data_IF_611989197142
#
_entry.id   IF_611989197142
#
_cell.length_a   1.000
_cell.length_b   1.000
_cell.length_c   1.000
_cell.angle_alpha   90.00
_cell.angle_beta   90.00
_cell.angle_gamma   90.00
#
_symmetry.space_group_name_H-M   'P 1'
#
loop_
_entity.id
_entity.type
_entity.pdbx_description
1 polymer ?
#
# COMPACT_ATOMS: atom_id res chain seq x y z
N UNK A 1 6.28 1.84 -27.74
CA UNK A 1 7.17 2.55 -28.37
C UNK A 1 8.55 2.60 -27.62
N UNK A 2 9.65 3.15 -28.18
CA UNK A 2 11.08 2.15 -27.90
C UNK A 2 11.64 3.17 -27.37
N UNK A 3 12.62 3.42 -26.41
CA UNK A 3 13.36 4.44 -26.37
C UNK A 3 14.70 4.35 -26.23
N UNK A 4 15.52 5.13 -26.45
CA UNK A 4 16.96 5.05 -26.65
C UNK A 4 17.90 5.47 -25.76
N UNK A 5 18.49 5.95 -24.87
CA UNK A 5 18.91 6.73 -23.92
C UNK A 5 20.90 6.67 -24.16
N UNK A 6 21.62 7.68 -25.30
CA UNK A 6 22.13 7.10 -25.23
C UNK A 6 23.26 7.60 -23.78
N UNK A 7 24.15 6.84 -23.55
CA UNK A 7 24.90 7.03 -22.22
C UNK A 7 25.83 8.52 -22.19
N UNK A 8 25.72 9.25 -21.33
CA UNK A 8 26.66 10.57 -21.40
C UNK A 8 27.94 10.07 -20.96
N UNK A 9 28.97 10.19 -21.86
CA UNK A 9 30.59 9.97 -21.57
C UNK A 9 31.38 11.01 -20.92
N UNK A 10 30.78 12.25 -21.36
CA UNK A 10 31.59 13.63 -20.86
C UNK A 10 30.76 14.66 -19.90
N UNK A 11 31.12 15.46 -19.46
CA UNK A 11 29.78 16.33 -18.76
C UNK A 11 29.31 17.40 -19.30
N UNK A 12 28.54 17.84 -19.33
CA UNK A 12 27.53 18.77 -20.27
C UNK A 12 27.43 19.88 -19.46
N UNK A 13 26.73 21.01 -19.97
CA UNK A 13 25.82 22.47 -19.55
C UNK A 13 25.00 21.82 -19.23
N UNK A 14 23.97 20.92 -19.63
CA UNK A 14 22.87 20.27 -18.80
C UNK A 14 23.36 19.35 -17.31
N UNK A 15 24.06 18.55 -17.37
CA UNK A 15 24.84 17.64 -16.13
C UNK A 15 25.96 17.28 -16.75
N UNK A 16 26.54 17.39 -14.95
CA UNK A 16 28.00 16.93 -15.07
C UNK A 16 28.23 14.89 -14.75
N UNK A 17 27.10 14.42 -14.93
CA UNK A 17 26.83 13.09 -14.60
C UNK A 17 27.54 12.05 -15.52
N UNK A 18 28.42 12.04 -15.37
CA UNK A 18 28.85 10.42 -16.93
C UNK A 18 28.38 9.21 -16.11
N UNK A 19 27.88 8.47 -16.96
CA UNK A 19 27.80 6.50 -17.10
C UNK A 19 28.93 5.95 -17.12
N UNK A 20 28.86 5.13 -16.44
CA UNK A 20 30.39 3.94 -16.92
C UNK A 20 29.44 2.69 -16.38
N UNK A 21 30.17 1.55 -16.84
CA UNK A 21 29.66 0.21 -16.61
C UNK A 21 28.96 -0.05 -15.35
N UNK A 22 29.58 0.44 -14.04
CA UNK A 22 29.50 0.47 -12.68
C UNK A 22 28.03 1.00 -12.23
N UNK A 23 28.34 2.42 -12.80
CA UNK A 23 26.83 2.94 -12.31
C UNK A 23 25.51 2.65 -12.97
N UNK A 24 25.96 2.09 -14.28
CA UNK A 24 24.41 1.12 -14.83
C UNK A 24 24.15 0.56 -14.52
N UNK A 25 25.18 -0.91 -13.19
CA UNK A 25 25.12 -2.16 -12.86
C UNK A 25 24.17 -1.60 -11.66
N UNK A 26 25.15 -0.58 -10.66
CA UNK A 26 24.28 0.08 -9.75
C UNK A 26 22.51 0.06 -10.03
N UNK A 27 22.78 1.11 -10.82
CA UNK A 27 21.01 1.74 -11.47
C UNK A 27 20.58 -0.02 -11.40
N UNK A 28 20.56 -0.41 -12.38
CA UNK A 28 20.05 -1.79 -12.57
C UNK A 28 19.74 -2.66 -11.15
N UNK A 29 20.81 -2.51 -10.36
CA UNK A 29 20.78 -3.41 -9.09
C UNK A 29 19.97 -2.91 -8.16
N UNK A 30 19.80 -1.66 -8.30
CA UNK A 30 18.91 -0.79 -7.14
C UNK A 30 17.03 -1.29 -7.97
N UNK A 31 17.27 -0.90 -9.16
CA UNK A 31 15.88 -1.56 -10.06
C UNK A 31 15.51 -2.52 -9.53
N UNK A 32 16.19 -3.93 -9.57
CA UNK A 32 15.84 -4.80 -9.49
C UNK A 32 15.43 -5.74 -8.05
N UNK A 33 16.02 -4.32 -7.02
CA UNK A 33 15.18 -4.80 -5.56
C UNK A 33 13.66 -4.15 -5.44
N UNK A 34 13.46 -3.20 -6.13
CA UNK A 34 12.17 -2.35 -6.46
C UNK A 34 11.12 -2.93 -7.28
N UNK A 35 11.76 -3.62 -8.33
CA UNK A 35 10.94 -4.13 -9.40
C UNK A 35 9.67 -5.01 -9.09
N UNK A 36 9.50 -5.92 -8.21
CA UNK A 36 8.41 -6.39 -7.95
C UNK A 36 7.49 -5.22 -6.95
N UNK A 37 7.55 -4.73 -6.54
CA UNK A 37 6.77 -3.77 -5.56
C UNK A 37 6.35 -3.28 -6.69
N UNK A 38 6.91 -2.69 -8.01
CA UNK A 38 6.21 -1.57 -9.22
C UNK A 38 5.44 -2.22 -9.69
N UNK A 39 5.27 -3.73 -9.76
CA UNK A 39 4.05 -3.97 -10.36
C UNK A 39 2.83 -3.93 -9.45
N UNK A 40 2.93 -4.39 -7.92
CA UNK A 40 1.91 -4.60 -7.08
C UNK A 40 0.55 -3.66 -7.42
N UNK A 41 0.57 -2.29 -7.81
CA UNK A 41 -0.71 -1.52 -7.83
C UNK A 41 -0.47 -1.27 -9.12
N UNK A 42 0.00 -1.21 -10.13
CA UNK A 42 -0.31 -1.12 -11.48
C UNK A 42 -1.38 -1.75 -12.26
N UNK A 43 -2.17 -1.00 -13.38
CA UNK A 43 -3.34 -1.94 -13.25
C UNK A 43 -3.07 -2.54 -15.22
N UNK A 44 -2.17 -2.29 -15.62
CA UNK A 44 -2.04 -2.44 -17.08
C UNK A 44 -0.66 -3.06 -16.91
N UNK A 45 0.76 -3.01 -16.36
CA UNK A 45 1.48 -3.95 -16.58
C UNK A 45 1.95 -4.97 -15.90
N UNK A 46 1.92 -5.98 -16.42
CA UNK A 46 1.96 -7.73 -15.88
C UNK A 46 3.34 -8.11 -15.59
N UNK A 47 4.32 -7.52 -16.14
CA UNK A 47 5.81 -8.27 -16.78
C UNK A 47 6.78 -6.75 -16.52
N UNK A 48 7.72 -7.73 -16.08
CA UNK A 48 8.81 -6.39 -16.12
C UNK A 48 10.02 -7.44 -16.54
N UNK A 49 10.91 -7.39 -17.96
CA UNK A 49 12.20 -7.83 -18.14
C UNK A 49 13.12 -7.04 -18.29
N UNK A 50 14.45 -7.42 -18.09
CA UNK A 50 15.74 -6.87 -18.25
C UNK A 50 16.64 -7.62 -18.74
N UNK A 51 17.33 -6.92 -20.02
CA UNK A 51 18.29 -7.78 -20.70
C UNK A 51 19.14 -7.18 -20.89
N UNK A 52 20.53 -7.72 -21.10
CA UNK A 52 21.84 -7.52 -20.89
C UNK A 52 21.94 -7.46 -22.48
N UNK A 53 22.70 -6.79 -23.09
CA UNK A 53 23.65 -7.23 -24.69
C UNK A 53 24.91 -6.85 -24.39
N UNK A 54 25.92 -7.82 -25.11
CA UNK A 54 27.00 -7.86 -25.17
C UNK A 54 27.22 -7.81 -26.42
N UNK A 55 27.42 -5.98 -27.34
CA UNK A 55 27.65 -6.01 -28.60
C UNK A 55 26.40 -6.40 -29.55
N UNK A 56 26.42 -6.66 -31.00
CA UNK A 56 24.98 -7.23 -31.80
C UNK A 56 24.24 -8.23 -31.59
N UNK A 57 24.38 -9.21 -30.65
CA UNK A 57 23.84 -10.36 -30.46
C UNK A 57 23.20 -10.11 -29.22
N UNK A 58 21.44 -9.74 -29.61
CA UNK A 58 20.41 -9.70 -28.70
C UNK A 58 20.42 -10.99 -28.02
N UNK A 59 20.69 -10.77 -26.48
CA UNK A 59 20.32 -12.41 -25.72
C UNK A 59 18.81 -12.26 -25.79
N UNK A 60 18.22 -14.11 -26.14
CA UNK A 60 16.71 -14.08 -26.24
C UNK A 60 16.43 -13.91 -24.91
N UNK A 61 17.00 -13.88 -24.16
CA UNK A 61 16.60 -14.78 -22.38
C UNK A 61 16.36 -13.76 -21.54
N UNK A 62 15.95 -13.05 -20.51
CA UNK A 62 16.16 -11.95 -19.56
C UNK A 62 16.98 -12.62 -18.53
N UNK A 63 17.97 -11.64 -18.35
CA UNK A 63 18.95 -11.69 -16.84
C UNK A 63 17.78 -11.84 -15.67
N UNK A 64 17.07 -10.71 -15.31
CA UNK A 64 15.79 -10.42 -14.43
C UNK A 64 14.36 -10.34 -14.95
N UNK A 65 13.77 -11.08 -14.39
CA UNK A 65 12.15 -11.29 -14.84
C UNK A 65 11.08 -10.71 -13.27
N UNK A 66 10.02 -10.03 -13.59
CA UNK A 66 9.43 -9.94 -12.86
C UNK A 66 7.84 -10.42 -13.30
N UNK A 67 6.86 -11.52 -13.23
CA UNK A 67 5.60 -11.28 -13.68
C UNK A 67 4.91 -11.68 -12.68
N UNK A 68 3.61 -11.29 -13.36
CA UNK A 68 2.27 -12.03 -12.68
C UNK A 68 2.26 -13.55 -12.45
N UNK A 69 2.08 -14.18 -11.10
CA UNK A 69 2.11 -15.44 -11.04
C UNK A 69 0.80 -15.69 -11.00
N UNK A 70 0.29 -17.01 -11.56
CA UNK A 70 -1.13 -17.99 -11.84
C UNK A 70 -1.83 -16.82 -13.05
N UNK A 71 -1.29 -16.06 -13.52
CA UNK A 71 -2.39 -14.90 -14.27
C UNK A 71 -3.04 -15.83 -15.76
N UNK A 72 -3.05 -17.20 -15.31
CA UNK A 72 -4.05 -17.88 -16.35
C UNK A 72 -5.76 -17.83 -15.92
N UNK A 73 -6.06 -17.55 -15.01
CA UNK A 73 -7.48 -17.55 -14.69
C UNK A 73 -7.37 -15.78 -14.97
N UNK A 74 -8.71 -15.38 -16.08
CA UNK A 74 -9.04 -14.45 -16.13
C UNK A 74 -9.41 -13.41 -15.16
N UNK A 75 -10.02 -13.41 -14.53
CA UNK A 75 -10.22 -13.19 -12.94
C UNK A 75 -9.43 -11.70 -12.35
N UNK A 76 -8.31 -12.15 -12.24
CA UNK A 76 -7.61 -11.33 -11.57
C UNK A 76 -7.03 -10.56 -12.58
N UNK A 77 -7.21 -10.04 -13.64
CA UNK A 77 -6.51 -9.25 -14.92
C UNK A 77 -7.76 -8.33 -14.50
N UNK A 78 -8.95 -8.96 -14.99
CA UNK A 78 -10.51 -8.51 -15.40
C UNK A 78 -10.25 -7.33 -13.29
N UNK A 79 -10.14 -8.37 -12.70
CA UNK A 79 -10.89 -7.21 -11.14
C UNK A 79 -9.89 -6.06 -11.01
N UNK A 80 -8.11 -6.42 -11.41
CA UNK A 80 -7.29 -5.56 -11.84
C UNK A 80 -7.44 -4.15 -12.28
N UNK A 81 -8.21 -3.99 -13.54
CA UNK A 81 -8.64 -3.15 -14.15
C UNK A 81 -10.01 -2.97 -14.37
N UNK A 82 -10.81 -3.39 -13.26
CA UNK A 82 -12.53 -3.04 -12.81
C UNK A 82 -12.24 -2.15 -12.22
N UNK A 83 -11.52 -1.40 -11.68
CA UNK A 83 -11.33 0.62 -11.15
C UNK A 83 -11.01 1.28 -11.98
N UNK A 84 -11.84 1.87 -12.93
CA UNK A 84 -11.23 2.63 -14.29
C UNK A 84 -12.99 3.61 -14.05
N UNK A 85 -12.80 4.33 -12.61
CA UNK A 85 -14.06 5.77 -12.72
C UNK A 85 -13.23 6.87 -13.71
N UNK A 86 -14.35 7.65 -14.31
CA UNK A 86 -13.61 8.95 -14.76
C UNK A 86 -14.23 9.92 -13.79
N UNK A 87 -15.37 10.11 -12.76
CA UNK A 87 -15.73 10.56 -11.78
C UNK A 87 -15.90 10.02 -10.39
N UNK A 88 -16.38 10.76 -9.46
CA UNK A 88 -16.75 10.38 -8.22
C UNK A 88 -17.91 9.61 -8.38
N UNK A 89 -18.05 8.29 -8.01
CA UNK A 89 -19.59 7.53 -8.08
C UNK A 89 -20.02 7.64 -7.10
N UNK A 90 -21.80 7.92 -7.03
CA UNK A 90 -22.81 8.02 -6.22
C UNK A 90 -22.58 6.94 -4.54
N UNK A 91 -22.25 5.81 -5.29
CA UNK A 91 -21.94 4.50 -3.87
C UNK A 91 -20.31 4.63 -3.95
N UNK A 92 -19.38 4.21 -2.86
CA UNK A 92 -18.50 3.64 -2.70
C UNK A 92 -17.94 2.23 -3.87
N UNK A 93 -16.91 2.60 -4.62
CA UNK A 93 -16.77 1.16 -5.23
C UNK A 93 -15.18 0.52 -4.87
N UNK A 94 -15.52 -0.75 -4.84
CA UNK A 94 -13.93 -1.17 -4.40
C UNK A 94 -13.76 -2.33 -5.30
N UNK A 95 -12.22 -3.01 -5.34
CA UNK A 95 -11.65 -4.05 -5.81
C UNK A 95 -10.68 -4.29 -4.80
N UNK A 96 -10.99 -5.76 -4.96
CA UNK A 96 -10.27 -6.94 -3.99
C UNK A 96 -9.48 -8.37 -4.61
N UNK A 97 -8.40 -8.25 -4.50
CA UNK A 97 -7.79 -9.32 -5.22
C UNK A 97 -6.44 -10.07 -4.78
N UNK A 98 -6.42 -11.30 -5.38
CA UNK A 98 -4.67 -12.03 -5.12
C UNK A 98 -4.02 -11.71 -5.93
N UNK A 99 -2.77 -11.30 -5.43
CA UNK A 99 -2.27 -10.82 -6.31
C UNK A 99 -0.48 -11.75 -5.84
N UNK A 100 0.11 -12.76 -6.50
CA UNK A 100 0.92 -13.26 -6.77
C UNK A 100 2.12 -12.41 -8.01
N UNK A 101 3.17 -12.20 -7.12
CA UNK A 101 4.34 -11.93 -7.81
C UNK A 101 5.41 -13.16 -7.98
N UNK A 102 5.94 -13.18 -9.12
CA UNK A 102 7.23 -14.21 -9.40
C UNK A 102 8.07 -13.30 -10.02
N UNK A 103 10.02 -13.46 -9.09
CA UNK A 103 10.96 -13.23 -9.71
C UNK A 103 11.79 -13.99 -9.88
N UNK A 104 12.20 -14.43 -11.47
CA UNK A 104 13.12 -15.08 -12.09
C UNK A 104 14.54 -14.45 -12.04
N UNK A 105 15.61 -15.02 -11.46
CA UNK A 105 17.05 -14.57 -12.39
C UNK A 105 17.72 -15.72 -13.08
N UNK A 106 18.29 -15.27 -14.17
CA UNK A 106 19.25 -16.69 -15.09
C UNK A 106 18.24 -17.67 -14.79
N UNK A 107 16.98 -17.37 -15.19
CA UNK A 107 16.01 -18.92 -15.09
C UNK A 107 15.80 -19.95 -14.10
N UNK A 108 16.29 -19.29 -12.66
CA UNK A 108 16.13 -19.54 -11.58
C UNK A 108 15.38 -18.59 -10.80
N UNK A 109 14.05 -19.08 -9.94
CA UNK A 109 13.06 -18.59 -9.55
C UNK A 109 14.02 -18.02 -8.12
N UNK A 110 13.71 -16.82 -7.72
CA UNK A 110 14.49 -16.47 -6.41
C UNK A 110 13.40 -15.76 -5.71
N UNK A 111 12.72 -15.38 -6.16
CA UNK A 111 11.66 -15.40 -5.03
C UNK A 111 10.12 -15.27 -5.56
N UNK A 112 8.95 -15.46 -4.24
CA UNK A 112 7.50 -15.38 -4.61
C UNK A 112 6.72 -14.84 -3.62
N UNK A 113 6.04 -13.73 -3.69
CA UNK A 113 5.39 -13.19 -2.65
C UNK A 113 3.63 -13.12 -3.23
N UNK A 114 2.49 -13.09 -2.40
CA UNK A 114 1.59 -13.32 -2.46
C UNK A 114 0.71 -12.20 -1.33
N UNK A 115 -0.09 -11.46 -2.06
CA UNK A 115 -0.75 -10.00 -1.86
C UNK A 115 -1.98 -10.17 -1.84
N UNK A 116 -2.89 -9.77 -0.40
CA UNK A 116 -3.96 -9.33 -0.89
C UNK A 116 -4.34 -7.79 -1.46
N UNK A 117 -4.57 -7.81 -2.79
CA UNK A 117 -4.67 -5.71 -2.47
C UNK A 117 -6.27 -5.80 -2.51
N UNK A 118 -6.79 -4.45 -1.70
CA UNK A 118 -7.76 -4.01 -1.99
C UNK A 118 -7.50 -2.20 -1.98
N UNK A 119 -8.27 -1.98 -2.83
CA UNK A 119 -8.61 -1.27 -3.57
C UNK A 119 -9.97 -0.49 -3.02
N UNK A 120 -10.06 1.37 -2.93
CA UNK A 120 -11.28 2.23 -2.69
C UNK A 120 -11.58 3.40 -3.16
N UNK A 121 -12.44 3.50 -3.96
CA UNK A 121 -12.45 4.63 -3.95
C UNK A 121 -13.96 5.14 -3.40
N UNK A 122 -14.47 6.19 -2.53
CA UNK A 122 -15.30 6.86 -1.83
C UNK A 122 -15.94 6.91 -2.89
N UNK A 123 -17.21 7.68 -2.60
CA UNK A 123 -18.24 8.05 -3.18
C UNK A 123 -19.12 9.08 -2.64
N UNK A 124 -20.15 9.91 -3.31
CA UNK A 124 -20.52 10.87 -2.63
C UNK A 124 -21.17 10.74 -1.45
N UNK A 125 -21.96 9.30 -1.34
CA UNK A 125 -22.37 8.98 -0.45
C UNK A 125 -21.36 8.74 1.14
N UNK A 126 -20.22 8.78 0.79
CA UNK A 126 -19.62 8.02 2.45
C UNK A 126 -18.52 9.36 1.85
N UNK A 127 -18.30 9.66 1.26
CA UNK A 127 -17.04 10.78 1.23
C UNK A 127 -17.93 11.94 1.91
N UNK A 128 -16.82 12.52 2.59
CA UNK A 128 -16.90 13.96 3.52
C UNK A 128 -17.24 14.81 2.93
N UNK A 129 -17.53 16.56 3.15
CA UNK A 129 -18.00 17.66 2.16
C UNK A 129 -16.92 17.80 1.95
N UNK A 130 -15.91 17.94 2.84
CA UNK A 130 -14.04 18.67 2.58
C UNK A 130 -13.34 17.64 1.73
N UNK A 131 -13.29 16.72 1.93
CA UNK A 131 -13.01 15.48 0.79
C UNK A 131 -13.75 15.86 -0.58
N UNK A 132 -14.82 16.01 -0.72
CA UNK A 132 -15.73 16.01 -1.99
C UNK A 132 -15.33 17.14 -2.33
N UNK A 133 -15.15 18.25 -2.09
CA UNK A 133 -15.09 19.76 -2.04
C UNK A 133 -13.49 19.42 -2.49
N UNK A 134 -12.59 19.14 -2.16
CA UNK A 134 -11.31 19.51 -2.55
C UNK A 134 -11.08 18.14 -3.77
N UNK A 135 -11.54 17.22 -3.41
CA UNK A 135 -11.44 16.16 -5.01
C UNK A 135 -12.31 16.47 -6.38
N UNK A 136 -13.39 17.59 -6.31
CA UNK A 136 -13.86 18.44 -7.28
C UNK A 136 -12.60 19.54 -7.79
N UNK A 137 -11.81 20.58 -6.56
CA UNK A 137 -11.27 21.15 -6.73
C UNK A 137 -9.82 20.86 -7.76
N UNK A 138 -9.39 20.04 -6.60
CA UNK A 138 -7.95 19.48 -7.21
C UNK A 138 -8.30 18.31 -8.51
N UNK A 139 -9.43 18.18 -9.26
CA UNK A 139 -9.92 17.51 -10.25
C UNK A 139 -9.12 15.62 -10.08
N UNK A 140 -8.73 15.16 -8.69
CA UNK A 140 -8.41 14.11 -7.73
C UNK A 140 -9.76 13.45 -8.06
N UNK A 141 -9.41 12.07 -8.09
CA UNK A 141 -10.68 11.10 -7.38
C UNK A 141 -10.19 10.33 -5.84
N UNK A 142 -10.60 10.50 -5.17
CA UNK A 142 -10.26 9.71 -3.61
C UNK A 142 -10.34 8.07 -3.61
N UNK A 143 -9.00 7.82 -3.87
CA UNK A 143 -8.81 6.75 -4.12
C UNK A 143 -7.67 6.12 -3.13
N UNK A 144 -7.93 4.56 -2.51
CA UNK A 144 -6.74 4.94 -1.44
C UNK A 144 -6.52 3.19 -1.81
N UNK A 145 -5.60 2.43 -1.65
CA UNK A 145 -5.80 1.16 -1.64
C UNK A 145 -4.73 0.64 -0.73
N UNK A 146 -4.78 -0.90 -0.42
CA UNK A 146 -3.61 -1.69 0.47
C UNK A 146 -3.15 -2.48 0.00
N UNK A 147 -2.17 -3.10 -0.12
CA UNK A 147 -1.42 -4.61 -0.33
C UNK A 147 -1.63 -5.62 0.81
N UNK A 148 -1.55 -6.38 1.51
CA UNK A 148 -1.80 -7.35 2.91
C UNK A 148 -1.15 -8.71 2.34
N UNK A 149 0.40 -8.47 2.93
CA UNK A 149 1.18 -9.83 2.54
C UNK A 149 0.78 -10.98 3.13
N UNK A 150 0.82 -11.94 2.11
CA UNK A 150 0.02 -13.20 2.63
C UNK A 150 1.12 -14.18 3.43
N UNK A 151 2.33 -14.26 2.88
CA UNK A 151 3.46 -14.82 3.66
C UNK A 151 3.60 -14.13 4.57
N UNK A 152 4.25 -15.13 5.72
CA UNK A 152 4.46 -15.01 6.92
C UNK A 152 5.62 -13.88 7.64
N UNK A 153 6.76 -13.43 6.20
CA UNK A 153 7.64 -12.41 5.98
C UNK A 153 7.28 -11.35 6.86
N UNK A 154 8.36 -10.70 7.80
CA UNK A 154 8.17 -9.38 8.03
C UNK A 154 8.00 -8.06 7.08
N UNK A 155 7.20 -7.69 6.69
CA UNK A 155 7.17 -6.42 6.09
C UNK A 155 6.93 -5.00 6.66
N UNK A 156 7.53 -4.27 6.32
CA UNK A 156 7.44 -2.86 6.99
C UNK A 156 6.86 -2.30 5.05
N UNK A 157 5.66 -1.52 5.93
CA UNK A 157 4.67 -0.50 5.12
C UNK A 157 5.78 0.36 4.18
N UNK A 158 5.22 0.17 2.76
CA UNK A 158 5.62 1.51 1.93
C UNK A 158 4.61 2.04 1.42
N UNK A 159 4.76 3.88 1.23
CA UNK A 159 3.61 4.16 0.37
C UNK A 159 4.12 4.38 -1.33
N UNK A 160 3.01 4.40 -1.45
CA UNK A 160 2.56 4.34 -3.21
C UNK A 160 1.77 5.34 -3.89
N UNK A 161 2.38 5.82 -4.86
CA UNK A 161 1.40 6.88 -6.05
C UNK A 161 0.94 6.16 -7.04
N UNK A 162 0.42 4.93 -7.01
CA UNK A 162 0.77 3.94 -8.31
C UNK A 162 2.08 3.31 -8.36
N UNK A 163 3.20 4.03 -8.39
CA UNK A 163 4.46 3.33 -8.19
C UNK A 163 4.64 3.63 -6.59
N UNK A 164 5.57 3.06 -6.33
CA UNK A 164 6.28 3.33 -5.14
C UNK A 164 7.21 4.41 -5.03
N UNK A 165 7.13 4.95 -4.07
CA UNK A 165 8.04 6.37 -3.90
C UNK A 165 9.30 5.86 -3.57
N UNK A 166 10.29 6.47 -4.07
CA UNK A 166 11.78 6.78 -3.41
C UNK A 166 12.16 5.76 -2.07
N UNK A 167 13.00 5.01 -1.76
CA UNK A 167 12.86 4.56 -0.73
C UNK A 167 13.87 5.12 -0.03
N UNK A 168 13.82 6.70 0.87
CA UNK A 168 14.55 6.80 2.16
C UNK A 168 13.67 6.49 3.37
N UNK A 169 13.44 6.78 4.96
CA UNK A 169 12.61 6.53 5.71
C UNK A 169 11.15 7.18 5.65
N UNK A 170 11.68 8.21 5.31
CA UNK A 170 10.40 8.97 4.86
C UNK A 170 9.01 8.59 3.95
N UNK A 171 9.15 7.43 3.32
CA UNK A 171 8.05 6.79 2.73
C UNK A 171 7.68 5.68 3.43
N UNK A 172 8.66 5.03 4.41
CA UNK A 172 8.28 3.97 5.35
C UNK A 172 6.71 4.73 6.21
N UNK A 173 6.02 3.93 6.36
CA UNK A 173 4.93 4.16 7.16
C UNK A 173 5.09 3.21 8.43
N UNK A 174 5.40 2.17 8.17
CA UNK A 174 5.79 1.58 9.61
C UNK A 174 4.30 0.45 9.56
N UNK A 175 3.39 0.92 9.20
CA UNK A 175 2.21 -0.24 8.53
C UNK A 175 2.74 -1.24 8.72
N UNK A 176 2.05 -2.51 8.78
CA UNK A 176 2.04 -3.72 8.52
C UNK A 176 1.85 -4.55 7.07
N UNK A 177 0.92 -3.50 6.07
CA UNK A 177 0.64 -3.60 4.49
C UNK A 177 0.91 -2.67 3.72
N UNK A 178 1.28 -2.43 2.51
CA UNK A 178 1.88 -1.44 1.90
C UNK A 178 0.56 -0.67 1.92
N UNK A 179 0.68 0.83 1.55
CA UNK A 179 -0.34 1.31 1.31
C UNK A 179 -0.08 2.79 -0.21
N UNK A 180 -1.06 2.24 -0.81
CA UNK A 180 -1.39 3.12 -1.83
C UNK A 180 -2.47 4.41 -2.20
N UNK A 181 -2.61 5.23 -2.45
CA UNK A 181 -3.20 6.58 -3.10
C UNK A 181 -3.38 7.16 -4.31
N UNK A 182 -3.85 8.01 -4.49
CA UNK A 182 -3.81 9.69 -5.25
C UNK A 182 -3.33 10.19 -4.53
N UNK A 183 -2.00 10.30 -3.76
CA UNK A 183 -1.52 11.34 -2.78
C UNK A 183 -0.95 12.49 -3.24
N UNK A 184 -0.89 13.51 -3.43
CA UNK A 184 -0.52 15.06 -3.86
C UNK A 184 0.78 14.92 -3.27
N UNK A 185 2.29 14.89 -4.60
CA UNK A 185 3.41 14.51 -4.37
C UNK A 185 4.22 15.80 -4.29
N UNK A 186 5.03 15.98 -3.51
CA UNK A 186 6.02 17.54 -3.78
C UNK A 186 6.53 17.53 -5.41
N UNK A 187 7.51 19.09 -5.59
CA UNK A 187 7.79 19.05 -7.03
C UNK A 187 8.08 18.46 -7.67
N UNK A 188 9.66 17.78 -6.88
CA UNK A 188 10.36 16.76 -7.29
C UNK A 188 9.58 15.09 -7.28
N UNK A 189 8.16 15.10 -6.83
CA UNK A 189 7.52 14.04 -7.02
C UNK A 189 8.22 12.59 -6.03
N UNK A 190 9.22 13.06 -5.16
CA UNK A 190 9.76 11.74 -4.43
C UNK A 190 9.21 11.67 -2.91
N UNK A 191 8.40 12.83 -2.48
CA UNK A 191 7.64 12.56 -1.25
C UNK A 191 6.18 13.08 -1.38
N UNK A 192 5.51 12.37 -0.18
CA UNK A 192 4.44 12.91 0.17
C UNK A 192 4.34 14.22 0.46
N UNK A 193 3.46 15.51 0.31
CA UNK A 193 3.11 16.69 0.73
C UNK A 193 2.56 16.06 1.65
N UNK A 194 3.02 16.88 2.88
CA UNK A 194 3.43 16.59 4.28
C UNK A 194 2.45 18.06 4.90
N UNK A 195 1.97 18.11 5.71
CA UNK A 195 1.48 19.46 6.87
C UNK A 195 3.04 19.54 7.49
N UNK A 196 3.25 20.81 7.86
CA UNK A 196 4.53 21.35 8.73
C UNK A 196 3.24 21.42 10.26
N UNK A 197 4.40 20.53 11.23
CA UNK A 197 3.63 20.40 12.64
C UNK A 197 3.36 21.96 13.55
N UNK A 198 3.86 22.92 13.04
CA UNK A 198 4.02 24.21 13.35
C UNK A 198 2.93 25.49 12.88
N UNK A 199 2.33 25.07 11.03
CA UNK A 199 1.77 25.75 10.31
C UNK A 199 0.28 25.22 10.77
N UNK A 200 -0.66 26.24 11.53
CA UNK A 200 -2.11 25.44 12.14
C UNK A 200 -2.89 27.02 11.23
N UNK A 201 -2.68 27.90 10.34
CA UNK A 201 -3.26 29.11 9.87
C UNK A 201 -3.54 28.88 8.70
N UNK A 202 -2.96 28.47 7.78
CA UNK A 202 -3.24 27.64 6.08
C UNK A 202 -2.43 26.39 5.73
N UNK A 203 -3.21 25.26 5.46
CA UNK A 203 -3.11 24.37 4.77
C UNK A 203 -3.21 24.28 3.06
N UNK A 204 -2.22 23.89 2.61
CA UNK A 204 -2.33 23.86 0.96
C UNK A 204 -3.70 22.90 0.71
N UNK A 205 -4.42 23.06 -0.16
CA UNK A 205 -5.15 21.68 -0.60
C UNK A 205 -4.75 20.55 -0.63
N UNK A 206 -3.50 20.26 -1.30
CA UNK A 206 -2.81 19.39 -1.83
C UNK A 206 -2.37 18.67 -0.43
N UNK A 207 -1.76 19.11 0.56
CA UNK A 207 -1.68 18.65 2.47
C UNK A 207 -2.94 18.30 2.99
N UNK A 208 -4.26 19.02 2.95
CA UNK A 208 -5.11 18.56 3.30
C UNK A 208 -5.69 17.51 2.94
N UNK A 209 -5.94 17.10 1.20
CA UNK A 209 -6.08 16.09 -0.04
C UNK A 209 -5.55 14.84 0.67
N UNK A 210 -4.55 15.04 1.26
CA UNK A 210 -3.23 13.70 1.69
C UNK A 210 -4.09 13.68 2.82
N UNK A 211 -3.96 14.24 4.14
CA UNK A 211 -4.64 13.79 5.22
C UNK A 211 -5.99 13.50 5.51
N UNK A 212 -6.50 13.75 4.36
CA UNK A 212 -8.18 13.28 4.48
C UNK A 212 -8.18 11.58 3.90
N UNK A 213 -7.28 11.08 3.05
CA UNK A 213 -7.10 10.04 2.61
C UNK A 213 -6.35 8.91 3.40
N UNK A 214 -6.16 9.47 4.71
CA UNK A 214 -5.16 8.79 5.43
C UNK A 214 -6.14 9.16 6.53
N UNK A 215 -6.89 10.04 6.84
CA UNK A 215 -7.66 10.08 8.26
C UNK A 215 -8.96 9.27 7.94
N UNK A 216 -9.47 9.62 6.40
CA UNK A 216 -10.74 9.29 6.10
C UNK A 216 -10.99 8.34 5.27
N UNK A 217 -10.51 7.64 4.87
CA UNK A 217 -10.39 6.69 3.41
C UNK A 217 -10.11 5.47 3.87
N UNK A 218 -8.18 5.70 4.04
CA UNK A 218 -7.70 4.38 4.62
C UNK A 218 -8.08 3.88 5.94
N UNK A 219 -8.94 4.16 6.69
CA UNK A 219 -9.77 3.13 8.12
C UNK A 219 -10.57 2.45 7.81
N UNK A 220 -11.25 3.09 6.04
CA UNK A 220 -12.01 2.36 5.44
C UNK A 220 -11.46 1.35 5.20
N UNK A 221 -10.68 1.76 4.41
CA UNK A 221 -9.95 0.34 3.50
C UNK A 221 -9.55 -0.60 3.89
N UNK A 222 -8.65 -0.62 5.70
CA UNK A 222 -8.55 -1.46 6.58
C UNK A 222 -9.17 -1.91 6.86
N UNK A 223 -11.04 -1.38 7.23
CA UNK A 223 -12.12 -2.04 7.51
C UNK A 223 -12.68 -3.46 7.14
N UNK A 224 -12.87 -2.94 6.03
CA UNK A 224 -13.27 -3.76 4.77
C UNK A 224 -12.19 -4.62 4.23
N UNK A 225 -11.09 -5.01 4.62
CA UNK A 225 -10.13 -6.21 4.58
C UNK A 225 -10.56 -7.10 5.59
N UNK A 226 -10.51 -6.43 6.86
CA UNK A 226 -10.96 -7.08 8.06
C UNK A 226 -11.93 -7.95 8.03
N UNK A 227 -13.33 -7.23 7.54
CA UNK A 227 -14.49 -7.88 7.61
C UNK A 227 -13.90 -9.10 6.30
N UNK A 228 -13.40 -8.48 5.27
CA UNK A 228 -13.40 -9.84 4.52
C UNK A 228 -12.36 -10.71 4.72
N UNK A 229 -11.18 -10.94 5.73
CA UNK A 229 -10.69 -11.85 6.30
C UNK A 229 -11.52 -13.21 7.17
N UNK A 230 -12.41 -12.55 7.96
CA UNK A 230 -13.16 -12.96 8.81
C UNK A 230 -14.18 -13.72 8.32
N UNK A 231 -14.71 -13.12 7.11
CA UNK A 231 -16.08 -13.68 6.60
C UNK A 231 -15.77 -14.64 5.56
N UNK A 232 -14.83 -14.47 4.43
CA UNK A 232 -14.32 -15.06 3.40
C UNK A 232 -13.36 -15.59 3.61
N UNK A 233 -12.11 -16.03 4.32
CA UNK A 233 -11.26 -16.22 4.39
C UNK A 233 -10.87 -17.17 5.52
N UNK A 234 -11.42 -16.49 6.86
CA UNK A 234 -11.35 -17.22 8.38
C UNK A 234 -9.82 -17.43 8.22
N UNK A 235 -8.83 -16.64 8.42
CA UNK A 235 -7.68 -16.54 8.47
C UNK A 235 -6.88 -15.80 9.41
N UNK A 236 -7.30 -16.46 10.70
CA UNK A 236 -6.89 -15.69 12.36
C UNK A 236 -5.41 -15.48 12.29
N UNK A 237 -4.28 -15.87 11.49
CA UNK A 237 -2.91 -15.01 11.84
C UNK A 237 -2.93 -14.17 10.38
N UNK A 238 -4.09 -14.10 9.21
CA UNK A 238 -3.43 -12.85 8.64
C UNK A 238 -4.28 -11.10 9.21
N UNK A 239 -5.43 -12.33 10.06
CA UNK A 239 -6.00 -10.32 10.64
C UNK A 239 -4.86 -10.02 11.64
N UNK A 240 -3.98 -10.33 12.27
CA UNK A 240 -3.10 -9.99 13.42
C UNK A 240 -1.86 -9.60 12.49
N UNK A 241 -1.72 -9.94 11.75
CA UNK A 241 -0.37 -9.61 10.27
C UNK A 241 -1.45 -8.20 9.86
N UNK A 242 -2.49 -8.55 9.60
CA UNK A 242 -2.88 -6.83 9.17
C UNK A 242 -3.09 -5.76 10.23
N UNK A 243 -3.53 -6.09 11.58
CA UNK A 243 -4.29 -5.28 12.26
C UNK A 243 -2.57 -4.21 12.73
N UNK A 244 -2.28 -2.46 12.31
CA UNK A 244 -1.69 -1.80 13.10
C UNK A 244 -0.81 -2.03 14.58
N UNK A 245 0.48 -1.73 15.10
CA UNK A 245 0.66 -1.78 16.12
C UNK A 245 0.93 0.24 16.18
N UNK A 246 0.01 0.57 17.58
CA UNK A 246 -0.14 1.88 17.38
C UNK A 246 1.44 2.61 17.74
N UNK A 247 1.92 1.92 18.40
CA UNK A 247 3.27 2.62 18.83
C UNK A 247 4.39 2.58 17.97
N UNK A 248 4.33 1.32 16.89
CA UNK A 248 5.53 1.39 16.02
C UNK A 248 5.28 2.31 14.83
N UNK A 249 3.41 2.28 14.18
CA UNK A 249 3.57 3.43 13.42
C UNK A 249 3.69 4.83 13.08
N UNK A 250 4.30 5.33 12.02
CA UNK A 250 4.91 6.44 11.86
C UNK A 250 3.63 7.78 12.63
N UNK A 251 3.85 8.92 13.13
CA UNK A 251 3.09 9.88 13.51
C UNK A 251 1.99 9.90 12.56
N UNK A 252 2.29 10.04 11.31
CA UNK A 252 1.11 10.73 10.28
C UNK A 252 0.25 9.84 10.15
N UNK A 253 0.21 8.66 10.66
CA UNK A 253 -0.67 7.57 10.19
C UNK A 253 -1.59 7.06 11.65
N UNK A 254 -1.25 7.99 12.86
CA UNK A 254 -1.92 7.56 14.06
C UNK A 254 -3.40 7.62 14.13
N UNK A 255 -3.23 8.98 13.78
CA UNK A 255 -5.12 9.37 13.28
C UNK A 255 -5.78 8.38 12.70
N UNK A 256 -5.25 8.07 11.54
CA UNK A 256 -5.93 6.41 10.83
C UNK A 256 -6.17 5.22 11.84
N UNK A 257 -4.56 4.74 12.53
CA UNK A 257 -4.86 3.85 12.93
C UNK A 257 -6.12 3.60 14.69
N UNK A 258 -5.86 5.03 14.88
CA UNK A 258 -6.98 5.52 16.25
C UNK A 258 -8.26 5.33 15.34
N UNK A 259 -8.83 5.94 14.32
CA UNK A 259 -10.23 5.76 13.67
C UNK A 259 -10.35 4.35 13.04
N UNK A 260 -9.42 3.29 12.92
CA UNK A 260 -9.73 2.09 12.61
C UNK A 260 -9.77 1.39 14.03
N UNK A 261 -9.40 1.48 14.83
CA UNK A 261 -9.78 0.74 16.45
C UNK A 261 -11.05 0.93 16.34
N UNK A 262 -11.60 2.26 16.47
CA UNK A 262 -12.81 2.50 16.58
C UNK A 262 -14.02 1.72 16.17
N UNK A 263 -13.89 2.03 14.30
CA UNK A 263 -14.37 1.15 13.54
C UNK A 263 -14.71 -0.07 14.09
N UNK A 264 -13.92 -1.10 13.87
CA UNK A 264 -13.69 -2.44 14.10
C UNK A 264 -13.99 -2.69 15.89
N UNK A 265 -14.38 -1.88 16.76
CA UNK A 265 -14.74 -2.19 17.94
C UNK A 265 -16.23 -2.92 18.18
N UNK A 266 -17.09 -2.85 16.95
CA UNK A 266 -18.10 -3.43 17.04
C UNK A 266 -18.12 -4.72 16.01
N UNK A 267 -17.39 -5.12 15.35
CA UNK A 267 -16.75 -5.62 14.49
C UNK A 267 -16.21 -6.99 14.63
N UNK A 268 -16.65 -8.29 14.57
CA UNK A 268 -16.04 -9.40 15.48
C UNK A 268 -14.95 -10.11 14.36
N UNK A 269 -13.85 -9.59 14.98
CA UNK A 269 -12.26 -10.02 13.91
C UNK A 269 -11.20 -10.65 15.22
N UNK A 270 -11.48 -10.83 16.62
CA UNK A 270 -10.71 -11.67 17.41
C UNK A 270 -11.25 -13.41 17.15
N UNK A 271 -10.41 -14.61 17.20
CA UNK A 271 -10.91 -15.93 16.90
C UNK A 271 -10.74 -15.92 18.22
N UNK A 272 -11.43 -17.05 18.39
CA UNK A 272 -11.44 -17.93 19.76
C UNK A 272 -11.69 -19.28 19.60
N UNK A 273 -10.72 -20.59 20.05
CA UNK A 273 -11.36 -21.81 20.03
C UNK A 273 -12.44 -21.90 20.90
N UNK A 274 -12.19 -21.58 22.08
CA UNK A 274 -12.43 -22.00 23.52
C UNK A 274 -14.19 -22.10 23.14
N UNK A 275 -15.09 -21.26 22.28
CA UNK A 275 -16.40 -21.11 22.44
C UNK A 275 -17.08 -22.11 20.90
N UNK A 276 -16.13 -23.22 20.28
CA UNK A 276 -17.00 -23.14 18.89
C UNK A 276 -16.42 -22.58 17.90
N UNK A 277 -15.02 -22.58 17.76
CA UNK A 277 -14.32 -22.20 16.82
C UNK A 277 -15.08 -20.70 15.72
N UNK A 278 -14.93 -19.50 16.73
CA UNK A 278 -15.56 -18.06 16.38
C UNK A 278 -14.98 -17.53 15.87
N UNK A 279 -15.30 -15.94 15.18
CA UNK A 279 -14.89 -14.67 15.51
C UNK A 279 -16.08 -13.85 16.86
N UNK A 280 -15.39 -13.43 17.68
CA UNK A 280 -15.82 -12.40 18.68
C UNK A 280 -15.31 -10.98 18.47
N UNK A 281 -16.11 -10.13 18.63
CA UNK A 281 -15.86 -8.89 18.90
C UNK A 281 -14.97 -8.53 20.18
N UNK A 282 -14.32 -7.43 20.13
CA UNK A 282 -13.32 -6.89 21.10
C UNK A 282 -14.18 -6.87 22.35
N UNK A 283 -15.46 -6.47 22.37
CA UNK A 283 -16.22 -6.43 23.79
C UNK A 283 -16.56 -7.62 24.57
N UNK A 284 -16.59 -8.55 23.45
CA UNK A 284 -16.94 -10.48 24.31
C UNK A 284 -15.30 -10.65 24.41
N UNK A 285 -14.41 -10.24 24.22
CA UNK A 285 -12.76 -11.15 24.47
C UNK A 285 -12.54 -10.53 26.14
N UNK A 286 -11.98 -11.55 26.68
CA UNK A 286 -11.03 -11.82 27.83
C UNK A 286 -9.74 -12.13 27.77
N UNK A 287 -8.64 -11.20 27.82
CA UNK A 287 -7.49 -11.43 27.32
C UNK A 287 -6.60 -11.83 29.31
N UNK A 288 -6.04 -12.69 28.98
CA UNK A 288 -5.17 -13.40 30.10
C UNK A 288 -4.20 -12.32 30.39
N UNK A 289 -3.90 -11.82 31.75
CA UNK A 289 -3.41 -10.66 32.09
C UNK A 289 -1.63 -10.92 31.87
N UNK A 290 -1.21 -12.49 31.34
CA UNK A 290 0.13 -13.08 31.87
C UNK A 290 1.22 -13.25 30.52
N UNK A 291 1.26 -12.77 29.15
CA UNK A 291 1.86 -12.81 28.21
C UNK A 291 2.73 -11.51 27.93
N UNK A 292 4.11 -11.57 28.00
CA UNK A 292 5.41 -11.08 27.67
C UNK A 292 5.50 -10.35 26.25
N UNK A 293 4.41 -10.39 25.33
CA UNK A 293 4.07 -10.06 24.14
C UNK A 293 3.56 -8.70 24.29
N UNK A 294 3.31 -7.60 25.78
CA UNK A 294 1.78 -7.07 26.09
C UNK A 294 1.84 -5.97 25.34
N UNK A 295 2.82 -5.13 24.45
CA UNK A 295 2.93 -4.00 23.75
C UNK A 295 1.35 -3.51 22.84
N UNK A 296 1.91 -4.09 22.25
CA UNK A 296 0.76 -4.64 20.99
C UNK A 296 -0.95 -4.87 21.11
N UNK A 297 -1.02 -5.89 22.10
CA UNK A 297 -2.31 -6.20 22.19
C UNK A 297 -2.60 -5.41 23.45
N UNK A 298 -2.26 -5.03 24.73
CA UNK A 298 -2.42 -3.67 25.85
C UNK A 298 -2.43 -2.53 24.80
N UNK A 299 -2.23 -2.07 23.61
CA UNK A 299 -2.54 -0.78 22.99
C UNK A 299 -3.33 -1.03 22.40
N UNK A 300 -3.98 -2.09 21.76
CA UNK A 300 -5.36 -1.83 21.06
C UNK A 300 -6.32 -2.09 21.87
N UNK A 301 -5.84 -2.98 23.50
CA UNK A 301 -7.06 -2.48 24.43
C UNK A 301 -7.47 -1.09 24.85
N UNK A 302 -6.37 -0.19 25.17
CA UNK A 302 -6.67 1.23 25.08
C UNK A 302 -7.41 1.67 23.89
N UNK A 303 -6.80 1.51 23.14
CA UNK A 303 -7.57 2.35 21.52
C UNK A 303 -8.37 2.34 21.44
N UNK A 304 -9.39 0.95 21.83
CA UNK A 304 -9.89 0.30 21.63
C UNK A 304 -11.39 0.86 22.74
N UNK A 305 -10.68 0.98 23.60
CA UNK A 305 -11.71 1.03 25.32
C UNK A 305 -11.97 2.92 24.82
N UNK A 306 -11.17 3.96 24.60
CA UNK A 306 -11.03 4.95 24.44
C UNK A 306 -12.57 5.31 23.48
N UNK A 307 -13.53 6.43 24.17
CA UNK A 307 -15.01 6.86 24.42
C UNK A 307 -14.81 7.50 22.97
N UNK A 308 -15.50 7.59 22.29
CA UNK A 308 -15.97 8.81 20.99
C UNK A 308 -15.63 9.95 21.45
N UNK A 309 -14.71 10.95 20.79
CA UNK A 309 -14.90 12.58 21.62
C UNK A 309 -15.94 13.26 21.19
N UNK A 310 -17.23 12.96 22.05
CA UNK A 310 -18.10 13.83 22.13
C UNK A 310 -17.48 15.60 20.96
N UNK A 311 -18.56 15.14 19.85
CA UNK A 311 -18.69 16.90 19.95
C UNK A 311 -18.97 17.83 19.81
#
# INVERSE_FOLDING_TARGET
MNFRFPLRQKSTELSDSVYNQEKINNLLWVFKEEASLILLFLNSLEEIFLYESLGSLYEQNPDYMVTLGGCANDNTRTTRRALQPKCIPDRPLTKMYLLKLETTRKRQPINQTLWLVHDRLVGISDGSKDLLRLAKKLSYLPCVGIAVPMSPNTYTGHIFCFLPLPVPDISMTKLPVHVNGTFALSQNRQNLKWGDKFTVSYKEDSVQWNELLISEVLPKVYNDVIVSITKIWNDNMLIFRCIPDPEKVDYRFKECVRKLFRNIRDVPFLHTESSGDKWIRWQDAVFPIFTENTGKTCKMMNDLSEKPETQ
#
